data_IF_796276569710
#
_entry.id   IF_796276569710
#
_cell.length_a   1.000
_cell.length_b   1.000
_cell.length_c   1.000
_cell.angle_alpha   90.00
_cell.angle_beta   90.00
_cell.angle_gamma   90.00
#
_symmetry.space_group_name_H-M   'P 1'
#
loop_
_entity.id
_entity.type
_entity.pdbx_description
1 polymer ?
#
# COMPACT_ATOMS: atom_id res chain seq x y z
N UNK A 1 -9.76 -8.44 19.84
CA UNK A 1 -9.93 -7.05 18.83
C UNK A 1 -10.17 -7.29 17.63
N UNK A 2 -11.39 -6.62 16.87
CA UNK A 2 -11.77 -7.19 15.68
C UNK A 2 -10.71 -5.97 14.61
N UNK A 3 -10.35 -7.11 13.84
CA UNK A 3 -9.27 -6.71 12.63
C UNK A 3 -10.14 -4.90 11.56
N UNK A 4 -9.21 -4.24 11.56
CA UNK A 4 -10.00 -3.54 10.58
C UNK A 4 -9.41 -4.04 9.25
N UNK A 5 -10.51 -4.02 8.30
CA UNK A 5 -10.45 -4.78 7.13
C UNK A 5 -11.13 -3.27 5.78
N UNK A 6 -9.86 -3.04 4.67
CA UNK A 6 -9.80 -2.67 4.07
C UNK A 6 -9.67 -3.47 2.46
N UNK A 7 -9.83 -2.88 1.34
CA UNK A 7 -10.26 -3.25 -0.07
C UNK A 7 -9.34 -2.43 -1.00
N UNK A 8 -8.40 -2.99 -1.95
CA UNK A 8 -7.55 -2.02 -2.70
C UNK A 8 -8.55 -1.58 -4.04
N UNK A 9 -8.44 -0.24 -4.35
CA UNK A 9 -9.48 -0.08 -5.33
C UNK A 9 -8.60 0.12 -6.61
N UNK A 10 -7.32 -0.68 -6.49
CA UNK A 10 -7.05 -0.82 -7.59
C UNK A 10 -7.29 -2.84 -7.96
N UNK A 11 -8.31 -3.42 -7.03
CA UNK A 11 -8.68 -4.56 -7.37
C UNK A 11 -10.64 -4.12 -7.47
N UNK A 12 -10.86 -2.84 -7.78
CA UNK A 12 -12.05 -2.20 -8.60
C UNK A 12 -12.30 -1.54 -9.88
N UNK A 13 -10.68 -1.41 -10.70
CA UNK A 13 -11.11 -0.77 -11.22
C UNK A 13 -12.00 -0.53 -12.59
N UNK A 14 -12.55 -1.23 -12.73
CA UNK A 14 -14.09 -1.66 -13.74
C UNK A 14 -15.26 -1.04 -13.06
N UNK A 15 -14.90 -0.16 -11.34
CA UNK A 15 -16.50 0.36 -11.04
C UNK A 15 -15.67 2.07 -11.26
N UNK A 16 -16.83 2.51 -10.61
CA UNK A 16 -16.63 4.50 -10.46
C UNK A 16 -15.90 4.28 -9.01
N UNK A 17 -15.54 5.37 -9.20
CA UNK A 17 -14.92 5.07 -7.52
C UNK A 17 -16.34 5.48 -6.37
N UNK A 18 -17.12 5.93 -6.51
CA UNK A 18 -18.17 6.13 -5.61
C UNK A 18 -18.85 4.97 -5.57
N UNK A 19 -19.23 3.91 -7.04
CA UNK A 19 -19.53 2.57 -6.56
C UNK A 19 -18.84 1.67 -5.86
N UNK A 20 -17.74 1.50 -6.17
CA UNK A 20 -16.62 0.99 -5.44
C UNK A 20 -16.88 1.17 -3.55
N UNK A 21 -16.60 2.66 -3.16
CA UNK A 21 -16.66 3.43 -2.17
C UNK A 21 -18.35 2.28 -1.80
N UNK A 22 -19.62 2.80 -2.19
CA UNK A 22 -20.18 1.94 -1.48
C UNK A 22 -20.80 1.12 -1.73
N UNK A 23 -20.18 -0.10 -2.70
CA UNK A 23 -19.66 -1.44 -2.48
C UNK A 23 -19.26 -2.23 -1.12
N UNK A 24 -18.53 -1.23 -1.09
CA UNK A 24 -17.02 -1.44 0.00
C UNK A 24 -17.86 -1.50 1.41
N UNK A 25 -18.87 -0.17 1.83
CA UNK A 25 -19.48 0.09 3.17
C UNK A 25 -20.77 -1.36 3.16
N UNK A 26 -21.30 -1.27 2.17
CA UNK A 26 -22.42 -2.37 2.22
C UNK A 26 -22.08 -3.70 2.68
N UNK A 27 -20.89 -4.10 2.11
CA UNK A 27 -19.89 -5.22 2.37
C UNK A 27 -20.08 -5.29 3.57
N UNK A 28 -20.05 -4.01 4.15
CA UNK A 28 -19.06 -4.27 5.88
C UNK A 28 -17.83 -3.87 6.14
N UNK A 29 -16.60 -3.53 4.93
CA UNK A 29 -15.59 -2.92 5.49
C UNK A 29 -15.29 -1.50 6.02
N UNK A 30 -14.73 -1.24 6.75
CA UNK A 30 -13.86 -0.78 7.85
C UNK A 30 -13.30 0.36 6.92
N UNK A 31 -13.07 0.33 5.77
CA UNK A 31 -11.99 1.58 5.43
C UNK A 31 -11.47 1.09 3.61
N UNK A 32 -10.61 1.98 3.26
CA UNK A 32 -10.39 1.51 1.51
C UNK A 32 -8.94 2.34 1.65
N UNK A 33 -8.23 1.31 0.41
CA UNK A 33 -6.93 1.53 0.04
C UNK A 33 -7.38 2.10 -0.96
N UNK A 34 -6.81 2.95 -1.49
CA UNK A 34 -7.12 4.35 -2.38
C UNK A 34 -5.76 4.37 -3.24
N UNK A 35 -6.10 3.70 -4.79
CA UNK A 35 -5.25 4.02 -5.61
C UNK A 35 -5.51 5.29 -5.99
N UNK A 36 -4.15 6.23 -6.46
CA UNK A 36 -4.03 7.50 -7.19
C UNK A 36 -4.04 6.80 -8.32
N UNK A 37 -5.21 6.90 -9.65
CA UNK A 37 -4.91 6.49 -11.23
C UNK A 37 -5.99 7.24 -11.55
N UNK A 38 -6.56 7.15 -12.72
CA UNK A 38 -7.18 7.22 -13.72
C UNK A 38 -8.47 7.33 -13.26
N UNK A 39 -8.91 5.78 -12.82
CA UNK A 39 -10.34 5.01 -12.76
C UNK A 39 -10.77 5.70 -11.94
N UNK A 40 -9.99 5.80 -10.51
CA UNK A 40 -10.89 6.68 -8.78
C UNK A 40 -10.22 8.17 -8.66
N UNK A 41 -9.25 8.60 -8.17
CA UNK A 41 -8.78 9.48 -8.28
C UNK A 41 -7.57 10.02 -8.79
N UNK A 42 -7.17 10.79 -9.75
CA UNK A 42 -6.33 11.08 -10.67
C UNK A 42 -6.10 12.38 -10.31
N UNK A 43 -4.62 12.30 -9.52
CA UNK A 43 -3.44 13.17 -8.97
C UNK A 43 -2.78 14.41 -10.01
N UNK A 44 -3.31 13.86 -11.33
CA UNK A 44 -2.94 15.06 -12.18
C UNK A 44 -4.14 15.97 -12.48
N UNK A 45 -5.32 15.56 -12.04
CA UNK A 45 -6.49 16.08 -12.65
C UNK A 45 -6.62 17.73 -12.76
N UNK A 46 -7.15 18.34 -13.47
CA UNK A 46 -6.95 19.46 -13.02
C UNK A 46 -8.03 20.44 -11.48
N UNK A 47 -9.11 19.58 -12.00
CA UNK A 47 -10.07 19.64 -10.49
C UNK A 47 -9.93 18.81 -9.17
N UNK A 48 -8.68 18.53 -9.40
CA UNK A 48 -8.41 17.70 -8.14
C UNK A 48 -8.83 18.22 -6.43
N UNK A 49 -8.63 19.03 -6.46
CA UNK A 49 -9.30 19.84 -4.97
C UNK A 49 -10.33 19.19 -4.79
N UNK A 50 -11.40 19.93 -5.45
CA UNK A 50 -12.93 19.76 -5.86
C UNK A 50 -13.17 18.25 -5.80
N UNK A 51 -12.46 17.17 -6.03
CA UNK A 51 -12.71 15.23 -6.56
C UNK A 51 -12.26 15.12 -5.06
N UNK A 52 -10.74 15.51 -4.00
CA UNK A 52 -10.37 15.46 -2.85
C UNK A 52 -11.66 15.53 -2.01
N UNK A 53 -12.45 17.28 -1.86
CA UNK A 53 -13.30 17.96 -1.01
C UNK A 53 -14.78 17.21 -1.47
N UNK A 54 -14.94 15.71 -2.34
CA UNK A 54 -16.12 15.35 -2.68
C UNK A 54 -16.24 13.95 -1.72
N UNK A 55 -14.58 13.38 -2.02
CA UNK A 55 -14.68 12.04 -1.21
C UNK A 55 -14.46 12.21 0.20
N UNK A 56 -13.69 13.21 0.45
CA UNK A 56 -13.63 13.44 1.78
C UNK A 56 -15.10 13.27 2.55
N UNK A 57 -15.92 13.99 1.94
CA UNK A 57 -17.33 13.65 2.46
C UNK A 57 -18.32 12.07 2.42
N UNK A 58 -17.48 11.89 0.70
CA UNK A 58 -18.46 10.79 0.91
C UNK A 58 -17.72 9.64 1.90
N UNK A 59 -16.46 9.75 1.94
CA UNK A 59 -15.97 8.88 3.14
C UNK A 59 -16.54 8.80 4.63
N UNK A 60 -16.97 10.18 4.92
CA UNK A 60 -17.63 10.57 5.98
C UNK A 60 -18.46 9.85 6.30
N UNK A 61 -19.59 10.07 5.07
CA UNK A 61 -20.91 9.67 4.96
C UNK A 61 -20.63 8.36 5.34
N UNK A 62 -20.29 7.34 4.64
CA UNK A 62 -19.93 6.38 4.89
C UNK A 62 -19.07 5.38 5.60
N UNK A 63 -18.85 6.30 6.47
CA UNK A 63 -17.44 5.90 7.95
C UNK A 63 -16.49 4.98 7.46
N UNK A 64 -15.88 5.22 6.06
CA UNK A 64 -14.89 4.51 5.71
C UNK A 64 -13.75 5.09 5.83
N UNK A 65 -12.54 4.67 6.50
CA UNK A 65 -11.44 4.90 6.89
C UNK A 65 -10.34 4.83 5.15
N UNK A 66 -9.08 5.83 5.45
CA UNK A 66 -8.59 5.84 3.65
C UNK A 66 -6.79 5.43 4.30
N UNK A 67 -6.76 4.47 3.53
CA UNK A 67 -5.32 4.73 2.99
C UNK A 67 -4.96 5.12 1.80
N UNK A 68 -3.83 5.41 1.48
CA UNK A 68 -3.42 6.08 0.13
C UNK A 68 -2.26 5.38 -0.85
N UNK A 69 -2.69 4.48 -1.85
CA UNK A 69 -1.69 3.87 -2.55
C UNK A 69 -1.34 4.92 -3.95
N UNK A 70 0.14 4.42 -4.14
CA UNK A 70 0.66 5.18 -4.80
C UNK A 70 1.56 4.18 -6.10
N UNK A 71 0.81 2.97 -6.25
CA UNK A 71 1.00 1.98 -7.32
C UNK A 71 0.30 2.30 -8.74
N UNK A 72 0.34 3.62 -9.18
CA UNK A 72 -0.22 4.31 -10.27
C UNK A 72 0.04 3.57 -11.90
N UNK A 73 -0.93 3.21 -12.59
CA UNK A 73 -0.55 2.78 -13.51
C UNK A 73 -0.60 3.98 -14.41
N UNK A 74 0.38 3.88 -15.32
CA UNK A 74 0.42 4.90 -16.41
C UNK A 74 -0.08 6.54 -16.05
N UNK A 75 0.04 6.75 -15.35
CA UNK A 75 0.04 8.29 -14.53
C UNK A 75 0.99 9.16 -14.69
N UNK A 76 2.11 8.46 -15.23
CA UNK A 76 3.46 9.98 -15.33
C UNK A 76 3.61 9.77 -16.91
N UNK A 77 4.06 8.45 -17.00
CA UNK A 77 3.56 7.73 -18.25
C UNK A 77 3.19 7.06 -19.28
N UNK A 78 2.19 7.08 -20.10
CA UNK A 78 1.44 6.11 -20.85
C UNK A 78 1.95 4.96 -21.38
N UNK A 79 3.21 5.19 -21.48
CA UNK A 79 3.92 4.13 -22.30
C UNK A 79 4.67 3.15 -20.90
N UNK A 80 5.28 3.65 -19.93
CA UNK A 80 5.71 2.81 -18.83
C UNK A 80 4.70 2.82 -17.30
N UNK A 81 4.29 1.66 -17.56
CA UNK A 81 3.69 1.20 -16.23
C UNK A 81 3.61 2.13 -14.85
N UNK A 82 4.70 1.80 -14.26
CA UNK A 82 5.26 2.46 -12.88
C UNK A 82 5.83 3.37 -13.51
N UNK A 83 6.03 4.27 -14.50
CA UNK A 83 7.56 4.79 -14.36
C UNK A 83 6.66 5.90 -14.80
N UNK A 84 7.56 7.37 -15.19
CA UNK A 84 9.34 7.15 -14.18
C UNK A 84 9.23 6.62 -12.68
N UNK A 85 10.10 5.84 -12.25
CA UNK A 85 10.23 5.80 -10.59
C UNK A 85 11.30 6.65 -10.18
N UNK A 86 11.64 6.73 -8.77
CA UNK A 86 12.72 7.05 -8.00
C UNK A 86 13.81 6.62 -8.56
N UNK A 87 13.85 5.78 -9.21
CA UNK A 87 15.14 5.44 -9.88
C UNK A 87 15.44 5.61 -10.94
N UNK A 88 14.63 5.88 -11.90
CA UNK A 88 14.79 6.67 -13.36
C UNK A 88 16.09 6.88 -13.76
N UNK A 89 16.43 6.66 -14.74
CA UNK A 89 18.12 7.52 -14.78
C UNK A 89 18.37 9.00 -15.11
N UNK A 90 16.90 9.23 -15.98
CA UNK A 90 16.71 10.85 -16.31
C UNK A 90 16.19 11.27 -14.83
N UNK A 91 17.09 12.34 -14.55
CA UNK A 91 16.50 13.30 -13.20
C UNK A 91 15.52 14.01 -13.34
N UNK A 92 14.80 14.11 -14.45
CA UNK A 92 13.46 14.96 -14.65
C UNK A 92 12.21 13.70 -14.25
N UNK A 93 12.60 12.72 -14.78
CA UNK A 93 12.00 11.68 -14.75
C UNK A 93 11.74 11.16 -12.91
N UNK A 94 12.74 11.40 -12.13
CA UNK A 94 12.70 11.15 -10.75
C UNK A 94 12.10 12.09 -10.34
N UNK A 95 12.40 13.59 -10.30
CA UNK A 95 11.10 14.86 -9.97
C UNK A 95 9.82 14.84 -10.81
N UNK A 96 9.63 14.41 -11.59
CA UNK A 96 8.16 13.70 -11.50
C UNK A 96 7.57 13.05 -10.67
N UNK A 97 8.43 11.52 -10.47
CA UNK A 97 7.63 10.85 -9.06
C UNK A 97 7.74 11.73 -7.94
N UNK A 98 8.63 11.99 -7.63
CA UNK A 98 9.04 13.20 -6.25
C UNK A 98 7.70 14.18 -6.43
N UNK A 99 7.21 14.73 -7.52
CA UNK A 99 6.11 15.56 -7.17
C UNK A 99 5.27 14.80 -6.92
N UNK A 100 4.90 13.67 -7.57
CA UNK A 100 3.31 13.18 -7.50
C UNK A 100 3.23 12.33 -5.91
N UNK A 101 4.63 12.19 -5.64
CA UNK A 101 4.36 11.45 -4.00
C UNK A 101 4.08 12.61 -3.13
N UNK A 102 4.94 13.55 -3.21
CA UNK A 102 4.26 15.12 -2.84
C UNK A 102 2.84 15.70 -2.32
N UNK A 103 2.60 15.31 -3.74
CA UNK A 103 0.45 15.48 -4.14
C UNK A 103 0.07 14.61 -3.44
N UNK A 104 0.44 12.79 -3.38
CA UNK A 104 -0.62 11.75 -2.78
C UNK A 104 -0.23 12.30 -0.93
N UNK A 105 0.94 12.84 -0.42
CA UNK A 105 1.07 13.15 0.76
C UNK A 105 0.32 14.02 1.35
N UNK A 106 -0.20 14.98 0.13
CA UNK A 106 -1.19 16.47 0.71
C UNK A 106 -2.22 15.52 0.27
N UNK A 107 -2.69 14.65 -0.62
CA UNK A 107 -4.03 14.07 -0.46
C UNK A 107 -4.69 13.71 0.56
N UNK A 108 -3.73 12.71 1.13
CA UNK A 108 -3.95 11.60 2.51
C UNK A 108 -3.73 12.74 3.37
N UNK A 109 -3.15 13.89 4.02
CA UNK A 109 -3.61 14.82 5.09
C UNK A 109 -4.91 15.21 4.35
N UNK A 110 -5.55 15.77 3.53
CA UNK A 110 -6.91 16.18 2.71
C UNK A 110 -7.87 15.61 3.31
N UNK A 111 -7.89 14.30 3.18
CA UNK A 111 -8.49 13.18 3.59
C UNK A 111 -8.70 12.56 4.28
N UNK A 112 -7.64 13.13 5.69
CA UNK A 112 -6.92 12.09 7.06
C UNK A 112 -6.90 10.60 6.73
N UNK A 113 -5.75 10.52 5.83
CA UNK A 113 -5.81 9.00 5.71
C UNK A 113 -4.64 8.58 6.72
N UNK A 114 -4.60 7.47 7.08
CA UNK A 114 -3.60 6.52 7.62
C UNK A 114 -2.02 6.38 7.81
N UNK A 115 -1.75 6.49 6.08
CA UNK A 115 -0.31 6.58 5.64
C UNK A 115 -0.29 7.16 4.54
N UNK A 116 0.62 7.06 3.64
CA UNK A 116 0.56 7.22 1.89
C UNK A 116 1.75 5.46 1.59
N UNK A 117 1.33 4.81 1.18
CA UNK A 117 2.11 3.72 0.38
C UNK A 117 3.02 4.32 -0.87
N UNK A 118 4.31 3.99 -0.76
CA UNK A 118 4.74 3.94 -1.90
C UNK A 118 6.34 2.83 -1.94
N UNK A 119 7.07 2.56 -3.17
CA UNK A 119 7.59 1.78 -3.97
C UNK A 119 9.01 2.13 -4.68
N UNK A 120 10.37 1.80 -4.29
CA UNK A 120 11.50 2.18 -4.76
C UNK A 120 11.27 2.20 -6.40
N UNK A 121 11.28 1.53 -7.15
CA UNK A 121 11.05 1.00 -8.45
C UNK A 121 12.06 -0.47 -8.52
N UNK A 122 12.47 -0.60 -9.48
CA UNK A 122 13.60 -2.02 -10.48
C UNK A 122 14.50 -0.43 -9.82
N UNK A 123 15.57 -1.38 -10.01
CA UNK A 123 16.63 -1.29 -10.27
C UNK A 123 16.79 -1.44 -12.31
N UNK A 124 17.37 0.32 -13.09
CA UNK A 124 17.53 -0.28 -14.11
C UNK A 124 18.56 -0.52 -14.69
N UNK A 125 18.45 -0.70 -15.95
CA UNK A 125 19.55 -1.80 -16.48
C UNK A 125 20.37 -0.78 -16.59
N UNK A 126 22.16 -1.57 -16.58
CA UNK A 126 23.69 -1.01 -16.54
C UNK A 126 23.69 0.33 -15.29
N UNK A 127 22.34 0.55 -14.13
CA UNK A 127 22.99 1.01 -13.33
C UNK A 127 23.51 0.81 -12.41
N UNK A 128 24.49 1.23 -11.37
CA UNK A 128 25.02 0.99 -10.56
C UNK A 128 24.08 0.90 -8.92
N UNK A 129 23.99 -0.46 -8.20
CA UNK A 129 23.30 -0.05 -7.56
C UNK A 129 23.74 0.79 -6.25
N UNK A 130 24.28 1.36 -5.84
CA UNK A 130 25.20 2.08 -4.99
C UNK A 130 24.57 3.56 -5.75
N UNK A 131 24.37 3.88 -6.83
CA UNK A 131 23.90 4.90 -7.60
C UNK A 131 22.84 5.07 -7.43
N UNK A 132 21.93 3.48 -7.17
CA UNK A 132 20.36 3.61 -7.34
C UNK A 132 20.11 4.29 -5.74
N UNK A 133 20.65 3.48 -4.91
CA UNK A 133 20.51 3.75 -3.29
C UNK A 133 20.67 4.85 -3.14
N UNK A 134 21.77 6.08 -3.57
CA UNK A 134 21.56 7.37 -3.45
C UNK A 134 20.44 8.00 -4.16
N UNK A 135 20.19 7.76 -5.38
CA UNK A 135 18.78 8.72 -5.76
C UNK A 135 17.72 8.42 -5.11
N UNK A 136 17.78 7.12 -4.41
CA UNK A 136 16.22 6.32 -3.77
C UNK A 136 16.77 7.43 -2.25
N UNK A 137 17.49 7.40 -1.65
CA UNK A 137 17.83 8.46 -0.72
C UNK A 137 17.22 9.56 -0.67
N UNK A 138 18.52 10.06 -1.80
CA UNK A 138 17.73 12.02 -2.33
C UNK A 138 16.98 11.93 -2.44
N UNK A 139 15.67 11.35 -3.14
CA UNK A 139 14.67 11.75 -3.88
C UNK A 139 13.33 11.19 -2.15
N UNK A 140 13.46 10.42 -2.10
CA UNK A 140 12.95 9.70 -0.33
C UNK A 140 12.89 11.08 0.55
N UNK A 141 14.03 11.86 0.46
CA UNK A 141 14.27 12.56 1.53
C UNK A 141 13.39 14.01 1.49
N UNK A 142 13.34 13.85 0.16
CA UNK A 142 12.59 15.30 -0.44
C UNK A 142 11.08 14.82 0.28
N UNK A 143 10.09 14.01 0.16
CA UNK A 143 9.04 14.01 0.39
C UNK A 143 8.89 13.75 1.62
N UNK A 144 10.02 12.86 2.32
CA UNK A 144 9.91 12.46 3.68
C UNK A 144 10.09 14.12 4.80
N UNK A 145 10.91 15.29 3.90
CA UNK A 145 10.42 16.56 4.60
C UNK A 145 9.12 17.11 4.23
N UNK A 146 8.35 16.93 3.19
CA UNK A 146 6.73 17.27 2.80
C UNK A 146 5.66 16.28 3.89
N UNK A 147 6.10 15.25 4.09
CA UNK A 147 5.27 13.87 4.95
C UNK A 147 5.22 14.59 6.46
N UNK A 148 6.95 14.74 6.96
CA UNK A 148 6.95 15.30 8.26
C UNK A 148 6.61 16.32 8.27
N UNK A 149 6.24 17.66 7.42
CA UNK A 149 5.35 18.98 7.77
C UNK A 149 3.91 18.73 7.85
N UNK A 150 3.02 17.69 7.12
CA UNK A 150 2.00 17.24 7.50
C UNK A 150 1.18 16.31 8.30
N UNK A 151 2.68 15.67 9.04
CA UNK A 151 2.15 14.33 10.41
C UNK A 151 2.03 13.21 9.50
N UNK A 152 2.27 13.43 8.56
CA UNK A 152 1.74 11.94 7.27
C UNK A 152 2.65 10.97 7.32
N UNK A 153 2.49 9.63 7.79
CA UNK A 153 3.56 8.32 7.46
C UNK A 153 3.96 8.15 5.86
N UNK A 154 4.98 8.43 5.30
CA UNK A 154 5.22 7.50 4.25
C UNK A 154 5.99 6.20 4.47
N UNK A 155 4.74 5.24 3.72
CA UNK A 155 4.90 3.89 4.48
C UNK A 155 5.70 3.20 2.96
N UNK A 156 7.09 2.78 2.62
CA UNK A 156 7.84 2.18 1.93
C UNK A 156 7.76 0.66 1.70
N UNK A 157 7.20 -0.02 1.03
CA UNK A 157 6.66 -1.27 0.48
C UNK A 157 7.88 -2.63 -0.08
N UNK A 158 8.63 -3.16 0.55
CA UNK A 158 9.30 -4.22 -0.21
C UNK A 158 8.84 -4.60 -0.78
N UNK A 159 9.41 -4.51 -2.34
CA UNK A 159 8.46 -5.23 -3.59
C UNK A 159 9.39 -6.01 -4.18
N UNK A 160 8.68 -7.04 -4.85
CA UNK A 160 9.55 -8.42 -5.47
C UNK A 160 9.94 -7.75 -6.72
N UNK A 161 10.92 -7.75 -6.84
CA UNK A 161 11.68 -7.17 -8.59
C UNK A 161 12.35 -5.88 -8.38
N UNK A 162 11.60 -5.15 -6.91
CA UNK A 162 12.68 -4.12 -6.88
C UNK A 162 14.03 -3.53 -6.46
N UNK A 163 14.40 -2.73 -6.19
CA UNK A 163 15.84 -2.20 -5.24
C UNK A 163 15.69 -2.80 -4.06
N UNK A 164 14.47 -2.02 -3.22
CA UNK A 164 14.24 -2.31 -2.16
C UNK A 164 13.00 -3.31 -2.17
N UNK A 165 13.76 -4.56 -1.68
CA UNK A 165 12.49 -6.19 -1.94
C UNK A 165 12.36 -6.92 -1.10
N UNK A 166 12.94 -6.52 -0.03
CA UNK A 166 13.04 -7.46 1.64
C UNK A 166 13.10 -6.41 2.87
N UNK A 167 12.41 -6.84 3.86
CA UNK A 167 12.81 -6.45 5.23
C UNK A 167 14.16 -5.95 5.44
N UNK A 168 15.32 -6.84 5.14
CA UNK A 168 16.46 -6.33 5.16
C UNK A 168 16.80 -4.87 4.30
N UNK A 169 16.20 -4.94 3.43
CA UNK A 169 16.17 -3.07 2.13
C UNK A 169 15.51 -2.08 2.95
N UNK A 170 14.87 -2.62 4.02
CA UNK A 170 13.46 -1.42 4.37
C UNK A 170 14.53 -0.80 5.05
N UNK A 171 15.21 -1.97 6.29
CA UNK A 171 15.95 -1.63 7.61
C UNK A 171 17.46 -0.50 6.89
N UNK A 172 17.86 -1.57 5.55
CA UNK A 172 19.32 -0.29 5.11
C UNK A 172 18.85 1.04 4.57
N UNK A 173 17.20 0.58 3.78
CA UNK A 173 17.09 2.33 3.93
C UNK A 173 16.86 3.19 4.80
N UNK A 174 15.98 2.56 6.06
CA UNK A 174 16.05 3.65 7.52
C UNK A 174 17.47 3.69 7.84
N UNK A 175 18.48 2.91 7.65
CA UNK A 175 19.79 3.45 8.48
C UNK A 175 19.92 4.51 7.31
N UNK A 176 20.30 4.21 6.04
CA UNK A 176 20.43 5.58 5.21
C UNK A 176 19.65 6.80 5.04
N UNK A 177 18.56 6.74 5.53
CA UNK A 177 17.94 7.83 5.63
C UNK A 177 18.24 8.43 7.04
N UNK A 178 19.01 8.27 8.40
CA UNK A 178 19.11 9.23 9.45
C UNK A 178 17.70 8.12 10.52
N UNK A 179 17.18 7.27 9.99
CA UNK A 179 15.43 7.09 10.95
C UNK A 179 14.41 7.97 10.75
N UNK A 180 14.28 8.60 10.15
CA UNK A 180 13.08 9.53 10.41
C UNK A 180 12.03 8.54 10.62
N UNK A 181 11.10 9.27 11.92
CA UNK A 181 9.66 9.22 12.42
C UNK A 181 8.91 9.23 11.37
N UNK A 182 9.00 9.87 9.93
CA UNK A 182 7.81 9.74 9.25
C UNK A 182 8.15 8.76 8.22
N UNK A 183 9.22 8.20 8.26
CA UNK A 183 9.22 7.05 7.44
C UNK A 183 8.95 5.60 7.89
N UNK A 184 7.76 4.84 6.94
CA UNK A 184 6.78 3.67 7.34
C UNK A 184 7.46 2.70 6.19
N UNK A 185 6.89 1.38 7.08
CA UNK A 185 6.79 0.03 6.48
C UNK A 185 5.26 0.08 5.88
N UNK A 186 4.97 -0.28 4.32
CA UNK A 186 4.01 -0.62 4.07
C UNK A 186 4.81 -2.45 4.22
N UNK A 187 3.73 -3.02 4.79
CA UNK A 187 4.12 -4.75 5.22
C UNK A 187 2.83 -5.26 4.31
N UNK A 188 3.57 -6.13 3.06
CA UNK A 188 2.54 -7.06 2.08
C UNK A 188 2.84 -8.53 2.81
N UNK A 189 1.75 -8.95 3.09
CA UNK A 189 1.84 -10.54 3.37
C UNK A 189 2.26 -11.37 2.52
N UNK A 190 1.40 -10.94 0.96
CA UNK A 190 1.92 -11.95 0.16
C UNK A 190 3.45 -11.78 -0.58
N UNK A 191 3.97 -10.59 -0.22
CA UNK A 191 5.07 -10.53 -0.82
C UNK A 191 6.64 -10.83 0.62
N UNK A 192 5.50 -11.37 2.02
CA UNK A 192 6.51 -11.61 3.46
C UNK A 192 6.61 -13.11 2.54
N UNK A 193 5.67 -13.92 2.25
CA UNK A 193 5.72 -15.07 1.50
C UNK A 193 6.67 -15.24 0.08
N UNK A 194 6.43 -14.67 -0.40
CA UNK A 194 7.33 -14.62 -1.87
C UNK A 194 8.76 -14.73 -1.54
N UNK A 195 9.24 -13.89 -0.54
CA UNK A 195 10.59 -13.52 -0.64
C UNK A 195 11.17 -13.83 0.77
N UNK A 196 10.81 -13.59 1.49
CA UNK A 196 11.33 -13.99 3.18
C UNK A 196 11.14 -15.37 3.45
N UNK A 197 13.03 -15.27 4.41
CA UNK A 197 13.19 -17.05 5.19
C UNK A 197 11.69 -17.03 6.27
N UNK A 198 11.67 -16.04 6.83
CA UNK A 198 10.75 -15.87 7.46
C UNK A 198 9.23 -16.57 7.73
N UNK A 199 7.94 -16.90 7.94
CA UNK A 199 7.27 -16.86 7.89
C UNK A 199 6.37 -15.70 8.02
N UNK A 200 5.19 -15.79 7.18
CA UNK A 200 4.47 -14.08 7.28
C UNK A 200 3.95 -13.46 8.29
N UNK A 201 3.48 -14.29 9.28
CA UNK A 201 3.70 -14.02 11.05
C UNK A 201 5.20 -13.64 12.01
N UNK A 202 5.81 -13.93 11.70
CA UNK A 202 6.85 -14.03 12.12
C UNK A 202 7.44 -11.95 11.77
N UNK A 203 7.56 -12.17 10.21
CA UNK A 203 7.68 -11.06 9.59
C UNK A 203 6.69 -9.67 10.03
N UNK A 204 5.10 -10.27 10.43
CA UNK A 204 4.42 -9.19 10.74
C UNK A 204 5.01 -9.00 12.73
N UNK A 205 5.58 -9.89 13.08
CA UNK A 205 6.26 -9.76 14.37
C UNK A 205 7.45 -8.39 14.79
N UNK A 206 7.65 -9.34 13.71
CA UNK A 206 9.68 -8.48 13.48
C UNK A 206 9.51 -6.84 13.30
N UNK A 207 8.60 -6.65 12.12
CA UNK A 207 8.32 -5.66 11.37
C UNK A 207 7.75 -4.93 12.29
N UNK A 208 6.46 -4.95 13.39
CA UNK A 208 5.63 -4.13 14.31
C UNK A 208 5.87 -2.80 14.57
N UNK A 209 7.19 -2.19 14.90
CA UNK A 209 7.30 -0.97 15.29
C UNK A 209 7.18 -0.20 13.79
N UNK A 210 7.20 -0.66 13.30
CA UNK A 210 7.47 0.02 11.67
C UNK A 210 6.50 0.01 10.67
N UNK A 211 5.11 -0.70 10.88
CA UNK A 211 4.21 -0.72 10.09
C UNK A 211 3.56 0.20 10.31
N UNK A 212 2.92 0.82 8.97
CA UNK A 212 1.95 1.93 8.89
C UNK A 212 0.92 1.43 7.66
N UNK A 213 1.17 0.59 7.35
CA UNK A 213 0.34 -0.07 6.54
C UNK A 213 0.01 -1.24 6.17
N UNK A 214 -0.86 -1.96 5.89
CA UNK A 214 -0.90 -3.75 5.75
C UNK A 214 -1.57 -3.91 4.42
N UNK A 215 -0.86 -5.03 3.40
CA UNK A 215 -1.40 -5.24 2.25
C UNK A 215 -1.83 -7.06 2.99
N UNK A 216 -3.36 -7.69 2.38
CA UNK A 216 -2.97 -8.67 2.34
C UNK A 216 -3.78 -9.72 1.17
N UNK A 217 -3.12 -10.77 0.74
CA UNK A 217 -3.68 -11.52 -0.46
C UNK A 217 -2.67 -12.94 -0.09
N UNK A 218 -4.17 -13.89 -0.89
CA UNK A 218 -2.55 -15.23 -1.34
C UNK A 218 -1.89 -15.35 -2.04
N UNK A 219 -0.39 -15.96 -1.44
CA UNK A 219 0.96 -15.91 -2.47
C UNK A 219 1.52 -17.06 -2.29
N UNK A 220 2.27 -17.68 -3.59
CA UNK A 220 3.25 -18.96 -3.82
C UNK A 220 4.43 -18.44 -3.10
N UNK A 221 5.14 -19.17 -2.51
CA UNK A 221 6.96 -19.02 -2.21
C UNK A 221 7.29 -19.21 -3.49
N UNK A 222 8.10 -17.49 -3.78
CA UNK A 222 9.23 -17.90 -4.93
C UNK A 222 8.01 -17.10 -6.67
N UNK A 223 7.15 -16.99 -6.06
CA UNK A 223 6.29 -16.13 -7.38
C UNK A 223 5.49 -14.99 -7.01
N UNK A 224 5.72 -13.82 -7.59
CA UNK A 224 4.71 -13.14 -6.95
C UNK A 224 4.00 -12.47 -8.15
N UNK A 225 2.63 -13.34 -7.31
CA UNK A 225 1.37 -12.74 -7.89
C UNK A 225 0.40 -12.65 -6.51
N UNK A 226 -1.11 -12.11 -7.23
CA UNK A 226 -1.72 -11.43 -6.43
C UNK A 226 -3.11 -12.66 -5.73
N UNK A 227 -3.26 -13.82 -5.03
CA UNK A 227 -4.05 -14.30 -5.69
C UNK A 227 -4.77 -13.95 -4.57
N UNK A 228 -6.54 -14.81 -4.88
CA UNK A 228 -7.47 -14.94 -3.87
C UNK A 228 -7.59 -15.70 -3.00
N UNK A 229 -7.51 -15.49 -1.61
CA UNK A 229 -7.59 -16.59 -0.31
C UNK A 229 -7.93 -17.77 -0.58
N UNK A 230 -6.89 -18.84 -0.58
CA UNK A 230 -7.05 -19.65 -0.48
C UNK A 230 -6.80 -20.89 -1.64
N UNK A 231 -5.96 -20.16 -2.71
CA UNK A 231 -5.67 -20.09 -3.89
C UNK A 231 -3.45 -19.97 -3.76
N UNK A 232 -3.21 -19.49 -2.58
CA UNK A 232 -2.01 -19.37 -2.24
C UNK A 232 -1.11 -20.82 -1.66
N UNK A 233 -0.39 -20.22 -0.83
CA UNK A 233 0.34 -21.57 0.33
C UNK A 233 0.42 -20.56 1.85
N UNK A 234 -0.28 -19.37 2.01
CA UNK A 234 0.21 -18.78 2.90
C UNK A 234 -0.84 -19.53 4.19
N UNK A 235 -0.22 -20.04 5.53
CA UNK A 235 -1.13 -20.17 6.71
C UNK A 235 -1.60 -18.97 7.43
N UNK A 236 -2.57 -18.78 7.20
CA UNK A 236 -3.35 -17.46 7.64
C UNK A 236 -3.74 -17.39 9.07
N UNK A 237 -3.88 -18.12 9.48
CA UNK A 237 -4.37 -18.29 11.03
C UNK A 237 -3.18 -17.74 11.92
N UNK A 238 -2.12 -17.79 11.84
CA UNK A 238 -0.97 -17.51 12.63
C UNK A 238 -0.60 -16.26 11.97
N UNK A 239 -1.16 -15.86 10.98
CA UNK A 239 -0.84 -14.31 10.09
C UNK A 239 -2.14 -13.24 10.86
N UNK A 240 -3.11 -13.87 11.24
CA UNK A 240 -4.02 -12.98 11.87
C UNK A 240 -4.08 -12.85 13.32
N UNK A 241 -3.10 -14.01 13.62
CA UNK A 241 -2.88 -13.86 15.32
C UNK A 241 -1.90 -12.65 15.48
N UNK A 242 -0.91 -12.30 14.57
CA UNK A 242 0.44 -11.57 14.50
C UNK A 242 -0.24 -9.85 14.24
N UNK A 243 -1.04 -10.37 13.17
CA UNK A 243 -1.83 -8.64 12.95
C UNK A 243 -3.21 -8.15 14.43
N UNK A 244 -3.58 -9.12 15.04
CA UNK A 244 -4.42 -8.92 16.21
C UNK A 244 -3.62 -8.33 17.51
N UNK A 245 -2.16 -9.07 17.50
CA UNK A 245 -1.24 -8.15 18.13
C UNK A 245 -0.71 -7.01 17.65
N UNK A 246 -0.24 -6.76 16.74
CA UNK A 246 0.16 -5.31 16.01
C UNK A 246 -1.59 -4.70 16.35
N UNK A 247 -1.94 -4.87 16.14
CA UNK A 247 -3.23 -3.58 16.04
C UNK A 247 -4.03 -3.91 18.09
N UNK A 248 -3.72 -4.86 19.00
CA UNK A 248 -3.40 -4.60 20.26
C UNK A 248 -2.29 -3.42 20.67
N UNK A 249 -1.45 -3.49 20.10
CA UNK A 249 -0.28 -2.18 20.56
C UNK A 249 0.11 -1.19 19.74
N UNK A 250 -1.32 -1.37 19.45
CA UNK A 250 -1.53 0.51 18.51
C UNK A 250 -1.49 0.70 17.25
N UNK A 251 -1.49 -0.36 16.62
CA UNK A 251 -1.47 0.12 15.32
C UNK A 251 -3.00 0.30 14.76
N UNK A 252 -3.30 1.96 14.53
CA UNK A 252 -4.13 2.19 14.01
C UNK A 252 -5.03 1.92 12.89
N UNK A 253 -4.01 1.45 11.67
CA UNK A 253 -3.73 1.39 10.31
C UNK A 253 -5.47 0.59 9.80
N UNK A 254 -5.22 0.26 8.68
CA UNK A 254 -6.00 -1.05 7.72
C UNK A 254 -5.35 -1.49 7.57
N UNK A 255 -5.92 -3.16 7.73
CA UNK A 255 -5.69 -4.45 6.99
C UNK A 255 -6.10 -4.39 5.46
N UNK A 256 -5.47 -4.42 4.17
CA UNK A 256 -6.14 -3.66 2.75
C UNK A 256 -6.20 -4.96 1.93
N UNK A 257 -7.22 -6.09 1.72
CA UNK A 257 -7.19 -6.99 0.61
C UNK A 257 -6.45 -6.22 -0.28
N UNK A 258 -5.54 -7.07 -1.55
CA UNK A 258 -4.90 -6.45 -2.45
C UNK A 258 -5.44 -7.71 -3.47
N UNK A 259 -5.91 -7.17 -4.87
CA UNK A 259 -5.86 -8.07 -5.66
C UNK A 259 -6.11 -7.52 -7.23
N UNK A 260 -5.17 -6.65 -7.25
CA UNK A 260 -5.09 -5.81 -8.41
C UNK A 260 -4.94 -6.28 -10.00
N UNK A 261 -5.15 -7.49 -10.20
CA UNK A 261 -5.10 -8.27 -11.31
C UNK A 261 -6.31 -8.75 -11.69
N UNK A 262 -7.47 -8.70 -10.63
CA UNK A 262 -8.40 -9.34 -10.51
C UNK A 262 -9.61 -8.39 -10.94
N UNK A 263 -9.43 -7.26 -10.89
CA UNK A 263 -11.03 -6.07 -11.35
C UNK A 263 -12.20 -6.69 -12.01
N UNK A 264 -12.02 -7.72 -12.75
CA UNK A 264 -12.93 -8.19 -13.58
C UNK A 264 -14.24 -9.02 -12.90
N UNK A 265 -13.47 -9.30 -11.22
CA UNK A 265 -13.90 -10.18 -10.94
C UNK A 265 -14.20 -8.84 -9.33
N UNK A 266 -13.97 -8.06 -9.50
CA UNK A 266 -13.36 -7.40 -8.08
C UNK A 266 -14.79 -7.29 -6.76
N UNK A 267 -16.38 -7.29 -7.15
CA UNK A 267 -17.31 -7.15 -6.11
C UNK A 267 -17.28 -8.15 -5.89
N UNK A 268 -17.31 -9.68 -6.30
CA UNK A 268 -17.08 -10.79 -5.93
C UNK A 268 -16.22 -11.54 -4.84
N UNK A 269 -15.24 -10.51 -5.48
CA UNK A 269 -13.73 -11.24 -4.95
C UNK A 269 -13.45 -10.31 -3.53
N UNK A 270 -14.27 -8.95 -3.32
CA UNK A 270 -14.44 -8.12 -1.92
C UNK A 270 -15.27 -8.25 -1.16
N UNK A 271 -16.34 -8.86 -1.57
CA UNK A 271 -17.24 -10.36 -0.49
C UNK A 271 -16.34 -11.33 0.02
N UNK A 272 -15.90 -12.21 -1.10
CA UNK A 272 -15.55 -13.42 -0.77
C UNK A 272 -14.62 -13.07 0.16
N UNK A 273 -13.21 -12.27 0.01
CA UNK A 273 -12.37 -12.00 1.14
C UNK A 273 -12.62 -11.73 2.45
N UNK A 274 -13.20 -11.00 2.24
CA UNK A 274 -14.06 -10.10 3.58
C UNK A 274 -14.63 -11.46 4.07
N UNK A 275 -15.54 -12.23 3.70
CA UNK A 275 -15.99 -13.52 4.63
C UNK A 275 -15.23 -14.43 4.62
N UNK A 276 -13.57 -14.48 3.95
CA UNK A 276 -12.65 -15.24 4.60
C UNK A 276 -12.23 -15.21 5.91
N UNK A 277 -11.61 -13.72 5.32
CA UNK A 277 -11.01 -13.43 6.85
C UNK A 277 -11.82 -13.34 8.40
N UNK A 278 -13.18 -12.60 8.23
CA UNK A 278 -13.90 -12.91 9.16
C UNK A 278 -14.37 -14.03 9.46
N UNK A 279 -14.41 -14.84 8.46
CA UNK A 279 -14.56 -16.51 9.00
C UNK A 279 -13.33 -17.02 10.03
N UNK A 280 -12.06 -16.71 9.76
CA UNK A 280 -10.68 -17.30 10.34
C UNK A 280 -10.95 -16.41 11.79
N UNK A 281 -11.05 -15.25 11.98
CA UNK A 281 -10.91 -14.32 13.05
C UNK A 281 -12.28 -15.23 14.29
N UNK A 282 -13.68 -15.62 13.71
CA UNK A 282 -14.00 -16.08 14.61
C UNK A 282 -13.57 -17.62 14.99
N UNK A 283 -12.82 -18.19 14.12
CA UNK A 283 -12.65 -19.51 14.28
C UNK A 283 -11.35 -19.61 15.96
N UNK A 284 -10.65 -18.31 15.22
CA UNK A 284 -9.65 -18.24 16.40
C UNK A 284 -10.18 -17.88 17.96
N UNK A 285 -11.26 -17.69 18.18
CA UNK A 285 -11.73 -17.34 19.55
C UNK A 285 -12.75 -18.22 19.95
N UNK A 286 -12.87 -19.75 19.35
CA UNK A 286 -14.30 -20.94 19.50
C UNK A 286 -13.25 -21.87 20.00
#
# INVERSE_FOLDING_TARGET
MTLRLAYGTNGLTDLRLDDALFLLADLGYDGVALTLDHMHLDPMAPDLSDRVGRLARTLRTLELSVTIETGARYILDARRKHGPSLLDPDPEGRAARVRMLMRAVQIAADLGAHAVHCFSGVLPDGVDPDSAWKWLTDELSIVLYTATGLGMPLAVEPEPGHLLATLADFHHLRHLLGRPDALGLTLDIGHCQCLERASPADCVRSAAPWVRHVQIEDMRRGIHEHLPFGAGEIDFPPVLDALADLTHDGYPGLISVELPRHSHAGPSLAKSSLHYLRGLEKGAHA
#
